data_IF_014159490608
#
_entry.id   IF_014159490608
#
_cell.length_a   1.000
_cell.length_b   1.000
_cell.length_c   1.000
_cell.angle_alpha   90.00
_cell.angle_beta   90.00
_cell.angle_gamma   90.00
#
_symmetry.space_group_name_H-M   'P 1'
#
loop_
_entity.id
_entity.type
_entity.pdbx_description
1 polymer ?
#
# COMPACT_ATOMS: atom_id res chain seq x y z
N UNK A 1 12.69 -6.34 7.20
CA UNK A 1 12.75 -5.37 6.09
C UNK A 1 14.00 -5.93 5.32
N UNK A 2 15.06 -5.56 5.69
CA UNK A 2 16.48 -6.12 4.94
C UNK A 2 16.30 -7.50 3.77
N UNK A 3 15.84 -8.16 4.83
CA UNK A 3 15.99 -9.64 4.18
C UNK A 3 14.21 -9.74 2.89
N UNK A 4 13.37 -9.03 3.26
CA UNK A 4 12.51 -8.74 2.37
C UNK A 4 13.09 -8.31 0.86
N UNK A 5 13.83 -7.09 1.23
CA UNK A 5 14.50 -6.21 -0.09
C UNK A 5 15.41 -6.93 -0.19
N UNK A 6 16.34 -8.01 0.27
CA UNK A 6 17.04 -8.86 -0.52
C UNK A 6 16.58 -10.27 -1.06
N UNK A 7 15.64 -10.87 -0.63
CA UNK A 7 14.61 -11.45 -1.46
C UNK A 7 13.97 -10.76 -2.76
N UNK A 8 13.22 -9.29 -2.26
CA UNK A 8 13.12 -8.81 -3.74
C UNK A 8 14.06 -8.45 -4.71
N UNK A 9 15.28 -8.05 -4.17
CA UNK A 9 16.26 -8.15 -5.37
C UNK A 9 16.90 -9.53 -6.03
N UNK A 10 16.82 -10.63 -5.27
CA UNK A 10 17.52 -11.90 -5.57
C UNK A 10 16.50 -12.24 -6.81
N UNK A 11 15.13 -11.77 -6.35
CA UNK A 11 14.09 -12.68 -7.69
C UNK A 11 13.61 -11.29 -9.06
N UNK A 12 14.60 -10.24 -8.82
CA UNK A 12 14.02 -9.46 -9.81
C UNK A 12 12.61 -8.38 -9.63
N UNK A 13 12.51 -8.63 -8.39
CA UNK A 13 10.62 -7.80 -8.21
C UNK A 13 11.33 -6.51 -7.82
N UNK A 14 10.95 -5.31 -9.35
CA UNK A 14 10.79 -3.97 -8.55
C UNK A 14 10.18 -3.72 -7.64
N UNK A 15 10.46 -2.75 -6.30
CA UNK A 15 10.06 -2.24 -5.24
C UNK A 15 10.63 -0.79 -5.35
N UNK A 16 9.54 -0.49 -4.12
CA UNK A 16 9.82 1.50 -3.59
C UNK A 16 9.20 1.64 -2.93
N UNK A 17 9.62 2.77 -1.42
CA UNK A 17 9.27 2.81 -0.42
C UNK A 17 9.62 2.29 0.26
N UNK A 18 10.98 1.22 0.49
CA UNK A 18 11.77 0.99 1.44
C UNK A 18 13.56 0.33 1.03
N UNK A 19 14.50 0.97 1.96
CA UNK A 19 15.00 0.77 1.56
C UNK A 19 16.42 1.43 2.73
N UNK A 20 17.96 1.39 2.56
CA UNK A 20 18.62 1.20 3.71
C UNK A 20 19.15 2.49 4.31
N UNK A 21 18.14 3.53 3.32
CA UNK A 21 18.67 4.98 4.33
C UNK A 21 17.15 5.36 3.43
N UNK A 22 16.34 6.86 3.83
CA UNK A 22 15.35 8.05 2.99
C UNK A 22 15.84 8.10 1.64
N UNK A 23 17.44 8.17 0.99
CA UNK A 23 17.33 8.52 -0.22
C UNK A 23 17.28 7.43 -0.92
N UNK A 24 17.44 6.47 -0.59
CA UNK A 24 17.43 5.34 -1.47
C UNK A 24 15.42 4.57 -1.48
N UNK A 25 15.56 4.75 -0.09
CA UNK A 25 13.73 5.11 0.30
C UNK A 25 12.67 5.44 -0.96
N UNK A 26 13.28 6.60 -1.10
CA UNK A 26 12.38 7.51 -2.09
C UNK A 26 12.54 7.20 -3.58
N UNK A 27 13.36 6.38 -3.93
CA UNK A 27 13.36 6.16 -5.37
C UNK A 27 12.56 5.12 -5.91
N UNK A 28 12.12 5.76 -7.04
CA UNK A 28 10.64 4.75 -7.70
C UNK A 28 11.25 3.94 -8.17
N UNK A 29 10.47 2.79 -8.10
CA UNK A 29 10.15 1.40 -8.69
C UNK A 29 10.41 1.93 -10.78
N UNK A 30 11.48 1.93 -11.53
CA UNK A 30 10.99 2.14 -13.06
C UNK A 30 10.64 0.41 -14.22
N UNK A 31 8.95 1.06 -14.19
CA UNK A 31 9.02 -0.19 -15.47
C UNK A 31 8.80 0.34 -16.81
N UNK A 32 9.92 0.33 -17.79
CA UNK A 32 9.81 0.64 -19.32
C UNK A 32 8.98 -0.29 -19.88
N UNK A 33 8.24 0.58 -20.67
CA UNK A 33 7.09 -0.28 -21.59
C UNK A 33 6.84 0.23 -22.77
N UNK A 34 7.19 -0.13 -23.96
CA UNK A 34 6.53 0.34 -24.92
C UNK A 34 7.67 1.89 -25.60
N UNK A 35 8.91 2.16 -24.90
CA UNK A 35 9.60 3.86 -24.71
C UNK A 35 9.04 4.58 -24.15
N UNK A 36 7.85 3.97 -22.90
CA UNK A 36 7.42 5.11 -22.06
C UNK A 36 7.46 4.48 -20.56
N UNK A 37 8.38 5.41 -19.65
CA UNK A 37 8.80 5.38 -18.46
C UNK A 37 7.42 5.55 -17.60
N UNK A 38 6.81 4.36 -16.75
CA UNK A 38 6.11 4.12 -15.53
C UNK A 38 7.18 4.43 -14.14
N UNK A 39 6.95 5.35 -13.36
CA UNK A 39 7.58 5.35 -11.97
C UNK A 39 6.68 4.99 -10.84
N UNK A 40 7.04 4.13 -10.28
CA UNK A 40 6.05 4.19 -8.69
C UNK A 40 6.56 4.30 -7.35
N UNK A 41 6.54 4.91 -6.84
CA UNK A 41 6.76 5.35 -5.72
C UNK A 41 5.67 5.13 -4.60
N UNK A 42 6.34 4.84 -3.31
CA UNK A 42 5.58 4.47 -2.33
C UNK A 42 5.89 5.48 -0.94
N UNK A 43 4.73 5.54 -0.17
CA UNK A 43 5.01 5.96 0.93
C UNK A 43 3.81 5.67 1.95
N UNK A 44 4.30 5.44 3.57
CA UNK A 44 3.68 5.36 4.15
C UNK A 44 3.00 6.22 5.33
N UNK A 45 2.02 6.35 5.96
CA UNK A 45 1.63 7.20 7.37
C UNK A 45 2.36 6.07 8.51
N UNK A 46 2.91 7.03 9.00
CA UNK A 46 3.50 6.98 10.71
C UNK A 46 3.48 7.39 11.96
N UNK A 47 2.65 8.57 11.94
CA UNK A 47 2.76 9.44 12.93
C UNK A 47 1.46 9.06 14.03
N UNK A 48 0.58 8.07 13.63
CA UNK A 48 -0.38 8.01 14.31
C UNK A 48 -0.31 7.08 15.50
N UNK A 49 -0.67 7.38 16.40
CA UNK A 49 -0.71 6.69 18.10
C UNK A 49 -0.56 5.11 18.06
N UNK A 50 -1.77 4.65 17.11
CA UNK A 50 -2.04 3.22 16.62
C UNK A 50 -0.57 2.72 16.39
N UNK A 51 0.01 3.01 14.99
CA UNK A 51 1.32 2.81 13.91
C UNK A 51 2.51 2.10 14.74
N UNK A 52 2.12 1.67 16.04
CA UNK A 52 3.82 1.36 16.55
C UNK A 52 4.67 0.36 16.19
N UNK A 53 4.12 -0.34 14.63
CA UNK A 53 5.13 -1.57 14.39
C UNK A 53 5.94 -0.83 12.87
N UNK A 54 5.82 0.36 12.45
CA UNK A 54 6.63 1.27 11.38
C UNK A 54 8.12 1.99 11.90
N UNK A 55 9.01 1.07 10.49
CA UNK A 55 10.28 2.06 11.75
C UNK A 55 10.67 2.90 9.93
N UNK A 56 10.49 4.30 10.10
CA UNK A 56 10.78 5.40 9.33
C UNK A 56 11.98 5.22 8.98
N UNK A 57 12.45 5.45 7.32
CA UNK A 57 14.04 5.32 6.93
C UNK A 57 14.46 7.06 7.81
N UNK A 58 15.71 6.84 7.99
CA UNK A 58 16.53 7.93 8.08
C UNK A 58 17.59 8.23 7.43
N UNK A 59 18.51 9.48 7.31
CA UNK A 59 19.39 9.06 6.54
C UNK A 59 20.67 8.25 6.75
N UNK A 60 20.55 7.77 7.54
CA UNK A 60 21.82 6.44 8.66
C UNK A 60 21.01 5.21 8.78
N UNK A 61 20.01 5.51 8.33
CA UNK A 61 18.67 4.08 9.30
C UNK A 61 18.13 4.02 7.98
N UNK A 62 17.63 2.15 7.86
CA UNK A 62 17.06 1.86 6.74
C UNK A 62 15.74 1.78 7.19
N UNK A 63 14.53 1.95 6.56
CA UNK A 63 13.53 2.40 6.87
C UNK A 63 12.06 2.00 5.98
N UNK A 64 10.93 2.44 6.01
CA UNK A 64 9.97 2.83 4.67
C UNK A 64 10.05 4.46 4.73
N UNK A 65 9.43 4.77 3.71
CA UNK A 65 10.09 5.98 3.60
C UNK A 65 8.70 6.52 3.57
N UNK A 66 8.34 7.93 4.30
CA UNK A 66 7.31 8.33 5.50
C UNK A 66 6.14 8.78 4.43
N UNK A 67 5.15 9.46 4.69
CA UNK A 67 4.14 10.59 4.72
C UNK A 67 4.60 11.66 5.40
N UNK A 68 5.21 13.11 4.91
CA UNK A 68 5.69 13.86 5.11
C UNK A 68 6.16 15.32 4.13
N UNK A 69 5.96 16.34 4.26
CA UNK A 69 6.19 17.41 3.21
C UNK A 69 7.50 17.22 2.25
N UNK A 70 8.48 17.00 3.54
CA UNK A 70 9.80 16.99 2.81
C UNK A 70 10.20 16.17 1.78
N UNK A 71 9.66 14.41 1.83
CA UNK A 71 9.46 13.61 1.42
C UNK A 71 8.95 13.66 0.03
N UNK A 72 7.55 14.41 0.51
CA UNK A 72 6.43 14.66 -0.38
C UNK A 72 7.34 15.50 -1.95
N UNK A 73 7.84 16.55 -1.50
CA UNK A 73 8.60 17.48 -2.34
C UNK A 73 10.08 16.79 -3.15
N UNK A 74 10.41 16.16 -2.03
CA UNK A 74 11.21 15.70 -3.16
C UNK A 74 11.34 14.20 -4.43
N UNK A 75 9.85 13.65 -3.88
CA UNK A 75 9.44 12.78 -4.94
C UNK A 75 8.77 13.40 -6.16
N UNK A 76 7.69 14.44 -5.55
CA UNK A 76 7.76 15.71 -6.83
C UNK A 76 8.60 16.43 -7.55
N UNK A 77 9.94 16.58 -7.28
CA UNK A 77 10.86 16.67 -7.63
C UNK A 77 11.33 15.94 -9.36
N UNK A 78 11.46 14.56 -8.25
CA UNK A 78 11.68 13.46 -9.10
C UNK A 78 10.38 12.75 -10.13
N UNK A 79 9.72 13.21 -9.80
CA UNK A 79 8.52 13.03 -10.90
C UNK A 79 8.37 13.43 -12.20
N UNK A 80 9.42 14.68 -12.06
CA UNK A 80 9.36 15.41 -13.51
C UNK A 80 10.32 14.61 -14.46
N UNK A 81 11.08 13.39 -14.20
CA UNK A 81 12.08 13.09 -14.93
C UNK A 81 11.28 11.70 -15.80
N UNK A 82 9.87 11.04 -15.19
CA UNK A 82 9.07 10.06 -15.81
C UNK A 82 7.69 10.52 -16.74
N UNK A 83 7.20 9.83 -17.30
CA UNK A 83 5.93 10.36 -18.15
C UNK A 83 4.93 9.63 -17.18
N UNK A 84 5.51 8.69 -16.72
CA UNK A 84 3.65 8.27 -16.18
C UNK A 84 3.94 7.45 -14.64
N UNK A 85 3.90 8.88 -13.55
CA UNK A 85 3.99 8.87 -11.80
C UNK A 85 2.98 8.08 -11.16
N UNK A 86 3.08 7.34 -10.60
CA UNK A 86 2.49 6.76 -9.83
C UNK A 86 2.51 6.80 -8.39
N UNK A 87 1.72 6.87 -7.62
CA UNK A 87 1.83 7.26 -6.11
C UNK A 87 1.05 5.84 -5.29
N UNK A 88 1.85 5.11 -4.48
CA UNK A 88 1.36 3.95 -4.04
C UNK A 88 1.41 4.57 -2.37
N UNK A 89 0.44 4.42 -1.66
CA UNK A 89 -0.13 4.90 -0.37
C UNK A 89 -0.39 4.17 0.47
N UNK A 90 0.35 3.73 1.62
CA UNK A 90 -0.61 3.02 2.95
C UNK A 90 -0.98 4.16 4.13
N UNK A 91 -1.93 4.60 4.03
CA UNK A 91 -2.78 5.84 4.48
C UNK A 91 -4.12 5.26 4.72
N UNK A 92 -4.04 5.85 6.18
CA UNK A 92 -5.74 6.13 6.50
C UNK A 92 -6.60 5.56 7.56
N UNK A 93 -7.58 5.22 8.08
CA UNK A 93 -8.11 4.11 8.75
C UNK A 93 -8.38 2.55 8.43
N UNK A 94 -8.26 1.89 9.33
CA UNK A 94 -8.65 0.36 8.97
C UNK A 94 -9.99 0.54 8.99
N UNK A 95 -10.78 -0.49 8.19
CA UNK A 95 -11.81 -1.11 8.32
C UNK A 95 -13.23 0.01 8.18
N UNK A 96 -12.94 1.55 7.78
CA UNK A 96 -13.57 2.72 6.94
C UNK A 96 -13.58 2.50 5.22
N UNK A 97 -14.62 2.05 5.07
CA UNK A 97 -15.39 2.24 3.63
C UNK A 97 -15.19 3.42 2.71
N UNK A 98 -15.19 4.45 3.59
CA UNK A 98 -15.45 5.74 2.78
C UNK A 98 -13.75 6.57 3.39
N UNK A 99 -12.99 7.32 2.41
CA UNK A 99 -12.00 8.35 2.59
C UNK A 99 -12.00 9.09 3.71
N UNK A 100 -11.61 9.69 5.23
CA UNK A 100 -11.32 11.05 5.67
C UNK A 100 -11.77 11.66 4.66
N UNK A 101 -11.64 13.25 5.68
CA UNK A 101 -11.88 14.30 4.16
C UNK A 101 -9.94 14.82 4.03
N UNK A 102 -8.67 14.50 4.83
CA UNK A 102 -7.37 14.54 5.29
C UNK A 102 -7.28 13.66 3.96
N UNK A 103 -7.72 12.70 3.80
CA UNK A 103 -6.88 11.79 2.67
C UNK A 103 -7.84 12.28 1.19
N UNK A 104 -8.70 12.74 0.93
CA UNK A 104 -9.33 13.62 0.10
C UNK A 104 -8.60 14.75 -0.80
N UNK A 105 -8.38 15.85 0.29
CA UNK A 105 -7.59 17.08 0.66
C UNK A 105 -5.73 16.27 0.18
N UNK A 106 -5.53 15.33 0.94
CA UNK A 106 -4.07 14.60 -0.39
C UNK A 106 -4.08 14.60 -1.44
N UNK A 107 -5.33 13.76 -1.67
CA UNK A 107 -5.28 13.64 -3.18
C UNK A 107 -5.42 14.77 -4.29
N UNK A 108 -6.09 15.64 -4.08
CA UNK A 108 -6.64 16.84 -4.79
C UNK A 108 -4.90 17.60 -4.79
N UNK A 109 -4.34 17.67 -3.63
CA UNK A 109 -3.08 18.66 -3.71
C UNK A 109 -1.89 18.09 -4.39
N UNK A 110 -1.89 16.51 -4.88
CA UNK A 110 -1.08 15.74 -5.43
C UNK A 110 -1.14 15.32 -7.14
N UNK A 111 -2.50 15.24 -6.83
CA UNK A 111 -3.02 14.82 -8.32
C UNK A 111 -2.38 15.05 -9.61
N UNK A 112 -1.65 16.42 -9.45
CA UNK A 112 -1.25 16.90 -10.33
C UNK A 112 0.21 16.70 -11.12
N UNK A 113 0.63 16.15 -10.15
CA UNK A 113 2.23 14.87 -10.18
C UNK A 113 2.19 13.71 -10.02
N UNK A 114 1.37 13.09 -9.60
CA UNK A 114 0.73 11.76 -10.16
C UNK A 114 -0.78 11.39 -10.35
N UNK A 115 -0.80 11.53 -11.40
CA UNK A 115 -2.05 10.87 -12.33
C UNK A 115 -2.58 9.68 -11.28
N UNK A 116 -2.22 9.12 -11.18
CA UNK A 116 -2.45 7.91 -10.36
C UNK A 116 -2.00 7.33 -9.12
N UNK A 117 -2.68 7.39 -8.52
CA UNK A 117 -3.00 7.20 -6.55
C UNK A 117 -3.63 6.36 -6.62
N UNK A 118 -2.99 5.44 -5.75
CA UNK A 118 -3.48 4.18 -5.25
C UNK A 118 -3.21 4.02 -3.64
N UNK A 119 -4.37 4.12 -3.10
CA UNK A 119 -4.17 4.09 -1.46
C UNK A 119 -4.69 2.24 -0.94
N UNK A 120 -4.15 2.18 -0.09
CA UNK A 120 -4.70 1.32 1.12
C UNK A 120 -3.94 1.39 2.73
N UNK A 121 -4.39 0.15 3.65
CA UNK A 121 -4.29 0.19 4.39
C UNK A 121 -5.77 -0.08 5.26
N UNK A 122 -6.75 0.34 4.27
CA UNK A 122 -7.97 -0.05 5.18
C UNK A 122 -8.86 -1.06 5.19
N UNK A 123 -8.10 -2.30 4.34
CA UNK A 123 -8.24 -3.75 4.33
C UNK A 123 -9.56 -4.09 3.87
N UNK A 124 -10.17 -3.02 3.39
CA UNK A 124 -11.69 -3.03 2.49
C UNK A 124 -12.07 -2.34 1.45
N UNK A 125 -12.27 -2.89 0.04
CA UNK A 125 -12.38 -1.72 -0.72
C UNK A 125 -13.14 -0.61 -0.30
N UNK A 126 -12.15 0.54 -1.70
CA UNK A 126 -12.92 2.10 -1.45
C UNK A 126 -13.29 2.33 -2.36
N UNK A 127 -14.35 3.25 -2.72
CA UNK A 127 -14.39 3.90 -3.60
C UNK A 127 -13.22 4.31 -5.05
N UNK A 128 -13.39 4.47 -6.17
CA UNK A 128 -12.61 4.98 -6.97
C UNK A 128 -13.19 5.93 -7.87
N UNK A 129 -11.96 7.19 -7.95
CA UNK A 129 -12.59 8.47 -8.40
C UNK A 129 -11.47 8.49 -9.39
N UNK A 130 -12.40 9.45 -10.82
CA UNK A 130 -11.68 9.47 -12.11
C UNK A 130 -12.20 10.83 -12.33
N UNK A 131 -11.29 11.53 -12.66
CA UNK A 131 -11.40 12.97 -13.08
C UNK A 131 -10.18 13.25 -13.99
N UNK A 132 -10.58 13.40 -15.44
CA UNK A 132 -9.66 14.51 -16.46
C UNK A 132 -8.43 13.62 -16.23
N UNK A 133 -8.28 12.34 -16.91
CA UNK A 133 -6.69 11.58 -16.74
C UNK A 133 -6.11 11.35 -15.58
N UNK A 134 -6.96 11.65 -14.04
CA UNK A 134 -6.25 11.50 -12.74
C UNK A 134 -7.47 10.20 -12.56
N UNK A 135 -6.18 9.50 -11.87
CA UNK A 135 -7.71 8.09 -11.02
C UNK A 135 -6.77 7.93 -9.75
N UNK A 136 -7.94 8.18 -8.72
CA UNK A 136 -7.79 7.58 -7.09
C UNK A 136 -8.65 6.77 -6.93
N UNK A 137 -7.64 5.81 -6.52
CA UNK A 137 -8.21 4.42 -5.67
C UNK A 137 -7.78 4.63 -4.43
N UNK A 138 -8.69 4.75 -3.33
CA UNK A 138 -8.38 4.78 -2.13
C UNK A 138 -8.19 3.80 -0.89
N UNK A 139 -8.32 2.76 -1.17
CA UNK A 139 -7.89 1.61 -1.23
C UNK A 139 -8.60 0.22 -2.06
N UNK A 140 -7.46 -0.44 -2.24
CA UNK A 140 -8.04 -1.93 -3.08
C UNK A 140 -8.56 -2.75 -1.96
N UNK A 141 -8.60 -2.99 -1.20
CA UNK A 141 -8.78 -4.00 -0.18
C UNK A 141 -7.45 -5.18 0.53
N UNK A 142 -8.15 -6.49 0.72
CA UNK A 142 -6.77 -7.69 0.66
C UNK A 142 -7.15 -8.10 -0.54
N UNK A 143 -5.66 -8.40 -1.34
CA UNK A 143 -5.44 -9.88 -2.51
C UNK A 143 -4.95 -10.55 -1.93
N UNK A 144 -3.48 -10.68 -1.57
CA UNK A 144 -3.49 -11.80 -0.98
C UNK A 144 -2.62 -11.64 0.33
N UNK A 145 -3.01 -11.83 1.48
CA UNK A 145 -3.17 -11.78 2.62
C UNK A 145 -3.45 -13.11 3.64
N UNK A 146 -2.22 -13.69 4.61
CA UNK A 146 -2.29 -14.19 5.17
C UNK A 146 -3.57 -13.80 6.52
N UNK A 147 -3.94 -15.32 7.29
CA UNK A 147 -4.17 -15.40 8.71
C UNK A 147 -3.20 -15.34 10.02
N UNK A 148 -3.24 -14.45 10.70
CA UNK A 148 -2.22 -14.34 11.53
C UNK A 148 -2.47 -14.67 12.83
N UNK A 149 -1.60 -15.52 13.68
CA UNK A 149 -1.59 -15.99 15.06
C UNK A 149 -0.86 -14.77 15.27
N UNK A 150 -1.70 -14.52 16.92
CA UNK A 150 -1.10 -13.66 17.85
C UNK A 150 -0.49 -14.16 19.44
N UNK A 151 -0.09 -13.92 19.53
CA UNK A 151 0.14 -14.61 21.19
C UNK A 151 0.33 -12.68 22.51
N UNK A 152 0.42 -13.30 23.57
CA UNK A 152 0.64 -12.26 24.62
C UNK A 152 1.86 -11.60 24.58
N UNK A 153 1.44 -9.70 24.54
CA UNK A 153 0.44 -9.10 24.71
C UNK A 153 -0.33 -8.78 23.24
N UNK A 154 -0.04 -9.38 21.88
CA UNK A 154 -0.13 -9.04 21.22
C UNK A 154 0.75 -9.32 20.18
N UNK A 155 1.36 -9.76 20.16
CA UNK A 155 2.55 -10.39 18.86
C UNK A 155 2.72 -11.13 17.76
N UNK A 156 2.27 -10.56 16.71
CA UNK A 156 1.79 -11.44 15.59
C UNK A 156 3.12 -12.58 14.81
N UNK A 157 3.04 -13.75 15.11
CA UNK A 157 3.89 -15.08 14.74
C UNK A 157 3.21 -15.44 13.21
N UNK A 158 4.11 -15.04 12.82
CA UNK A 158 3.77 -15.42 11.15
C UNK A 158 3.86 -17.55 10.78
N UNK A 159 3.36 -17.81 10.35
CA UNK A 159 3.72 -19.54 10.32
C UNK A 159 3.79 -20.45 11.37
N UNK A 160 3.25 -20.11 12.46
CA UNK A 160 3.09 -20.94 13.13
C UNK A 160 1.49 -21.71 13.56
N UNK A 161 1.26 -22.93 13.74
CA UNK A 161 -0.20 -23.35 13.75
C UNK A 161 0.19 -23.62 15.08
N UNK A 162 -1.14 -23.07 16.09
CA UNK A 162 -1.59 -24.18 16.93
C UNK A 162 -2.82 -24.31 17.49
N UNK A 163 -2.85 -25.65 18.32
CA UNK A 163 -3.99 -26.62 18.45
C UNK A 163 -5.35 -25.90 19.19
N UNK A 164 -4.69 -25.40 20.48
CA UNK A 164 -5.85 -25.04 20.87
C UNK A 164 -6.02 -22.71 20.94
N UNK A 165 -6.59 -22.09 20.53
CA UNK A 165 -6.49 -20.71 19.90
C UNK A 165 -8.13 -20.40 19.95
N UNK A 166 -8.01 -18.93 20.10
CA UNK A 166 -9.48 -18.23 20.01
C UNK A 166 -9.52 -17.73 18.45
N UNK A 167 -10.69 -17.62 17.81
CA UNK A 167 -10.50 -16.86 16.71
C UNK A 167 -10.66 -15.22 16.81
N UNK A 168 -11.02 -14.30 16.21
CA UNK A 168 -11.01 -13.07 16.63
C UNK A 168 -11.19 -12.54 14.83
N UNK A 169 -11.81 -11.84 14.63
CA UNK A 169 -11.56 -10.86 13.05
C UNK A 169 -11.20 -9.46 13.48
N UNK A 170 -11.03 -8.67 14.73
CA UNK A 170 -10.44 -7.58 14.77
C UNK A 170 -9.07 -7.70 15.60
N UNK A 171 -8.26 -6.97 15.22
CA UNK A 171 -7.05 -6.68 16.01
C UNK A 171 -7.44 -6.81 17.32
N UNK A 172 -6.64 -7.86 17.77
CA UNK A 172 -6.81 -8.24 19.06
C UNK A 172 -5.99 -7.65 19.81
N UNK A 173 -6.76 -7.35 20.78
CA UNK A 173 -5.35 -6.56 21.71
C UNK A 173 -6.36 -6.12 23.44
N UNK A 174 -5.82 -7.12 24.55
CA UNK A 174 -4.74 -7.81 24.70
C UNK A 174 -4.77 -8.83 24.48
N UNK A 175 -4.03 -9.79 23.93
CA UNK A 175 -4.19 -11.05 23.58
C UNK A 175 -3.38 -12.23 25.23
N UNK A 176 -4.72 -13.09 25.15
CA UNK A 176 -4.55 -13.99 26.80
C UNK A 176 -4.08 -15.29 26.42
N UNK A 177 -4.23 -15.69 25.27
CA UNK A 177 -4.02 -17.31 24.78
C UNK A 177 -3.84 -16.74 23.14
N UNK A 178 -3.07 -18.17 22.57
CA UNK A 178 -2.82 -18.15 21.31
C UNK A 178 -4.36 -17.19 20.15
N UNK A 179 -4.30 -16.48 19.25
CA UNK A 179 -5.44 -16.08 18.77
C UNK A 179 -5.43 -15.69 17.36
N UNK A 180 -5.89 -16.37 16.64
CA UNK A 180 -6.13 -16.50 15.13
C UNK A 180 -7.15 -15.51 14.57
N UNK A 181 -6.46 -14.27 13.90
CA UNK A 181 -7.39 -13.46 13.48
C UNK A 181 -7.53 -13.45 11.68
N UNK A 182 -8.94 -13.75 11.17
CA UNK A 182 -9.61 -14.44 10.43
C UNK A 182 -9.91 -12.85 9.76
N UNK A 183 -10.14 -13.10 8.05
CA UNK A 183 -10.43 -11.86 7.65
C UNK A 183 -12.22 -12.53 7.67
N UNK A 184 -12.99 -11.06 8.02
CA UNK A 184 -14.48 -10.97 7.64
C UNK A 184 -14.73 -10.95 6.26
N UNK A 185 -15.93 -10.87 5.78
CA UNK A 185 -16.70 -10.99 4.91
C UNK A 185 -16.21 -10.09 3.52
N UNK A 186 -16.23 -8.74 4.44
CA UNK A 186 -15.76 -7.80 3.55
C UNK A 186 -14.68 -7.52 3.51
N UNK A 187 -13.56 -7.52 4.24
CA UNK A 187 -11.93 -7.59 4.00
C UNK A 187 -11.59 -8.68 2.95
N UNK A 188 -12.48 -9.68 2.70
CA UNK A 188 -11.79 -10.64 1.58
C UNK A 188 -12.57 -10.65 0.20
N UNK A 189 -13.09 -9.37 0.20
CA UNK A 189 -13.33 -8.52 -1.00
C UNK A 189 -12.16 -7.62 -1.23
N UNK A 190 -11.60 -7.78 -2.91
CA UNK A 190 -10.71 -6.72 -3.38
C UNK A 190 -11.24 -6.10 -4.69
N UNK A 191 -10.32 -4.78 -4.98
CA UNK A 191 -10.78 -4.03 -6.38
C UNK A 191 -9.60 -4.47 -7.38
N UNK A 192 -9.55 -5.09 -8.63
CA UNK A 192 -8.45 -5.05 -9.32
C UNK A 192 -9.05 -3.99 -10.13
N UNK A 193 -7.80 -3.36 -10.04
CA UNK A 193 -8.00 -2.11 -11.59
C UNK A 193 -7.26 -2.54 -12.63
N UNK A 194 -7.98 -2.48 -13.41
CA UNK A 194 -7.19 -2.24 -15.04
C UNK A 194 -7.43 -1.21 -15.79
N UNK A 195 -5.79 -0.39 -16.06
CA UNK A 195 -5.74 1.11 -16.52
C UNK A 195 -5.00 0.77 -17.79
N UNK A 196 -5.99 1.21 -18.58
CA UNK A 196 -5.56 1.45 -19.91
C UNK A 196 -5.43 2.69 -20.14
N UNK A 197 -3.88 2.96 -20.54
CA UNK A 197 -3.03 4.08 -21.48
C UNK A 197 -2.52 3.93 -22.81
N UNK A 198 -3.35 5.38 -23.26
CA UNK A 198 -2.80 5.29 -24.61
C UNK A 198 -1.30 5.72 -24.25
N UNK A 199 0.10 5.07 -25.01
CA UNK A 199 0.86 4.86 -25.13
C UNK A 199 1.30 6.47 -25.59
N UNK A 200 1.17 6.80 -26.47
CA UNK A 200 1.52 8.52 -27.56
C UNK A 200 1.06 9.67 -26.73
N UNK A 201 -0.43 9.54 -26.19
CA UNK A 201 -0.64 10.96 -25.37
C UNK A 201 -0.28 11.24 -23.81
N UNK A 202 -0.21 9.58 -22.90
CA UNK A 202 0.75 8.99 -21.93
C UNK A 202 -0.36 9.69 -21.00
N UNK A 203 -2.00 8.87 -21.37
CA UNK A 203 -2.97 9.52 -20.65
C UNK A 203 -3.95 8.26 -20.52
N UNK A 204 -4.56 8.50 -19.54
CA UNK A 204 -5.51 7.11 -18.83
C UNK A 204 -6.97 7.47 -20.27
N UNK A 205 -7.16 6.00 -20.83
CA UNK A 205 -8.36 6.35 -21.92
C UNK A 205 -9.51 5.28 -20.79
N UNK A 206 -9.11 4.58 -19.62
CA UNK A 206 -10.05 3.51 -19.70
C UNK A 206 -9.90 2.92 -18.34
N UNK A 207 -11.04 2.93 -17.24
CA UNK A 207 -10.59 1.84 -16.13
C UNK A 207 -11.73 1.03 -15.77
N UNK A 208 -11.24 -0.39 -15.65
CA UNK A 208 -12.28 -1.18 -15.34
C UNK A 208 -11.72 -1.55 -14.07
N UNK A 209 -13.21 -1.54 -13.06
CA UNK A 209 -13.01 -2.29 -12.09
C UNK A 209 -13.43 -3.23 -11.52
N UNK A 210 -12.40 -4.76 -11.09
CA UNK A 210 -13.28 -6.03 -11.09
C UNK A 210 -12.89 -6.11 -9.70
N UNK A 211 -14.29 -6.69 -9.16
CA UNK A 211 -14.48 -7.17 -7.93
C UNK A 211 -14.26 -8.72 -7.72
N UNK A 212 -13.31 -8.79 -7.02
CA UNK A 212 -12.96 -10.46 -6.42
C UNK A 212 -13.38 -10.55 -4.95
N UNK A 213 -13.77 -11.47 -4.70
CA UNK A 213 -14.05 -12.59 -3.37
C UNK A 213 -12.28 -13.45 -3.29
N UNK A 214 -11.69 -13.61 -2.81
CA UNK A 214 -11.04 -14.30 -2.30
C UNK A 214 -11.41 -15.88 -0.83
N UNK A 215 -11.22 -16.18 -0.80
CA UNK A 215 -11.20 -17.34 -0.26
C UNK A 215 -9.82 -17.62 0.67
N UNK A 216 -10.03 -17.58 2.08
CA UNK A 216 -8.44 -17.56 2.69
C UNK A 216 -8.80 -18.71 3.35
N UNK A 217 -9.52 -19.99 2.78
CA UNK A 217 -9.11 -21.02 3.65
C UNK A 217 -8.74 -22.34 2.51
N UNK A 218 -8.94 -21.78 1.09
CA UNK A 218 -8.15 -22.33 0.14
C UNK A 218 -7.06 -21.99 -0.13
N UNK A 219 -6.01 -21.76 0.42
CA UNK A 219 -4.75 -20.85 -0.01
C UNK A 219 -3.78 -21.68 0.90
#
# INVERSE_FOLDING_TARGET
MKETIEILKKNNILYSGADSNIYEALKPAIFNYNNVEFAFYSLCEHNDLFLKMIVPATENHYGVATINDNNLEKIKTISKSYDINILLLHLGRENLIYPAPYQKKFFNDYSSFFPIILGNHSHVPMRVDEEKNKLIAYSHGNFIFDEFFYIKPSIILNNKKFKDYQITYDLPSPVKKPTLKKWDKIKRISIILEINIDEKSKKIEEVKKNYICFDQEER
#
